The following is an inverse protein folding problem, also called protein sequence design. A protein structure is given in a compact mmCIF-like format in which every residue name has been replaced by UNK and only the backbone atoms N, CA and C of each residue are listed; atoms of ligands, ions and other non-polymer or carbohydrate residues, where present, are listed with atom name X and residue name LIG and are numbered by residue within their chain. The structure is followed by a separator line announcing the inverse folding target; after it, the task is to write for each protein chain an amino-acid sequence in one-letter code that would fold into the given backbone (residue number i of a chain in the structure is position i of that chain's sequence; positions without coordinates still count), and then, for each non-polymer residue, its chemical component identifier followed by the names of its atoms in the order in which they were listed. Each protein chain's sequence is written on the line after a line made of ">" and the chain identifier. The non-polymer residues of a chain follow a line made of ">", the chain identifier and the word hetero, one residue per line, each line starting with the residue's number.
data_IF_876325374541
#
_entry.id   IF_876325374541
#
_cell.length_a   1.000
_cell.length_b   1.000
_cell.length_c   1.000
_cell.angle_alpha   90.00
_cell.angle_beta   90.00
_cell.angle_gamma   90.00
#
_symmetry.space_group_name_H-M   'P 1'
#
loop_
_entity.id
_entity.type
_entity.pdbx_description
1 polymer ?
#
# COMPACT_ATOMS: atom_id res chain seq x y z
N UNK A 1 22.68 3.19 13.48
CA UNK A 1 21.30 2.26 12.43
C UNK A 1 21.09 3.51 11.56
N UNK A 2 21.44 3.76 9.98
CA UNK A 2 21.09 5.05 9.84
C UNK A 2 20.08 4.08 8.50
N UNK A 3 18.72 4.85 9.41
CA UNK A 3 17.43 4.92 9.26
C UNK A 3 17.43 6.30 7.68
N UNK A 4 16.98 5.76 6.63
CA UNK A 4 17.65 6.89 5.52
C UNK A 4 16.00 7.11 5.49
N UNK A 5 15.70 7.90 6.24
CA UNK A 5 13.99 8.95 6.94
C UNK A 5 14.16 9.49 5.49
N UNK A 6 14.50 9.20 3.74
CA UNK A 6 14.10 10.39 3.04
C UNK A 6 12.76 10.02 2.67
N UNK A 7 11.55 11.53 2.64
CA UNK A 7 10.40 11.43 2.67
C UNK A 7 10.38 11.38 1.06
N UNK A 8 10.42 10.46 0.24
CA UNK A 8 10.45 10.48 -1.21
C UNK A 8 8.85 10.50 -1.47
N UNK A 9 8.36 11.67 -1.49
CA UNK A 9 7.07 11.80 -1.69
C UNK A 9 6.50 11.11 -2.93
N UNK A 10 6.26 10.06 -2.97
CA UNK A 10 5.75 9.45 -4.34
C UNK A 10 4.00 10.21 -4.93
N UNK A 11 3.41 10.12 -5.81
CA UNK A 11 2.11 10.80 -6.19
C UNK A 11 0.89 9.59 -7.05
N UNK A 12 0.14 9.61 -6.55
CA UNK A 12 -0.84 9.02 -7.13
C UNK A 12 -1.78 9.54 -8.04
N UNK A 13 -2.96 9.33 -8.46
CA UNK A 13 -3.45 10.01 -9.49
C UNK A 13 -4.79 10.50 -8.50
N UNK A 14 -4.81 11.77 -8.91
CA UNK A 14 -6.17 12.34 -7.97
C UNK A 14 -7.64 12.01 -8.55
N UNK A 15 -8.37 10.98 -9.64
CA UNK A 15 -9.35 10.72 -10.23
C UNK A 15 -9.73 9.70 -8.94
N UNK A 16 -9.04 8.86 -7.96
CA UNK A 16 -9.91 8.02 -7.54
C UNK A 16 -10.12 8.55 -6.48
N UNK A 17 -9.53 9.49 -5.65
CA UNK A 17 -9.98 10.17 -4.71
C UNK A 17 -11.41 10.70 -4.65
N UNK A 18 -10.93 11.81 -5.83
CA UNK A 18 -12.34 12.47 -5.93
C UNK A 18 -13.28 11.32 -6.09
N UNK A 19 -13.31 9.96 -6.80
CA UNK A 19 -14.55 9.11 -7.34
C UNK A 19 -14.92 8.33 -5.79
N UNK A 20 -14.07 8.32 -4.96
CA UNK A 20 -14.55 7.66 -3.55
C UNK A 20 -15.17 8.64 -2.72
N UNK A 21 -14.65 9.87 -2.48
CA UNK A 21 -15.41 11.17 -2.06
C UNK A 21 -16.65 11.74 -2.62
N UNK A 22 -16.87 11.26 -3.63
CA UNK A 22 -17.91 11.68 -4.87
C UNK A 22 -19.29 10.75 -4.42
N UNK A 23 -18.68 9.20 -4.18
CA UNK A 23 -19.28 8.10 -3.59
C UNK A 23 -20.23 7.97 -2.43
N UNK A 24 -19.00 8.37 -1.28
CA UNK A 24 -18.97 8.56 0.29
C UNK A 24 -20.58 10.03 0.14
N UNK A 25 -20.41 11.14 -0.43
CA UNK A 25 -21.42 12.26 -0.54
C UNK A 25 -22.75 11.68 -1.14
N UNK A 26 -22.72 11.18 -2.26
CA UNK A 26 -23.64 10.78 -2.98
C UNK A 26 -24.98 9.73 -1.80
N UNK A 27 -23.56 8.68 -1.17
CA UNK A 27 -24.23 8.20 -0.36
C UNK A 27 -25.00 8.90 0.91
N UNK A 28 -24.29 9.84 1.52
CA UNK A 28 -24.24 10.69 2.50
C UNK A 28 -25.53 11.59 2.44
N UNK A 29 -25.63 11.99 1.04
CA UNK A 29 -27.05 12.94 0.34
C UNK A 29 -28.20 12.14 0.00
N UNK A 30 -28.07 10.99 -0.15
CA UNK A 30 -28.93 10.24 -0.29
C UNK A 30 -29.48 9.59 0.89
N UNK A 31 -29.29 9.20 2.03
CA UNK A 31 -29.66 9.36 3.04
C UNK A 31 -30.18 10.19 3.81
N UNK A 32 -29.33 11.44 4.08
CA UNK A 32 -29.78 12.59 4.03
C UNK A 32 -31.24 12.87 3.61
N UNK A 33 -31.35 12.81 2.40
CA UNK A 33 -33.10 13.11 1.62
C UNK A 33 -33.85 12.12 1.59
N UNK A 34 -33.56 10.98 1.92
CA UNK A 34 -34.26 9.91 2.76
C UNK A 34 -35.08 10.24 3.86
N UNK A 35 -34.16 10.74 4.79
CA UNK A 35 -34.58 10.99 6.69
C UNK A 35 -35.23 12.49 6.07
N UNK A 36 -35.14 13.22 5.45
CA UNK A 36 -35.90 14.63 5.01
C UNK A 36 -37.72 14.21 4.52
N UNK A 37 -37.38 13.45 3.52
CA UNK A 37 -38.35 12.93 2.68
C UNK A 37 -39.51 12.41 3.90
N UNK A 38 -39.07 11.31 4.88
CA UNK A 38 -40.05 11.02 5.84
C UNK A 38 -40.37 12.01 6.80
N UNK A 39 -39.78 12.78 6.79
CA UNK A 39 -39.79 14.29 7.73
C UNK A 39 -41.11 15.13 7.66
N UNK A 40 -41.35 15.02 5.90
CA UNK A 40 -42.23 15.99 6.00
C UNK A 40 -43.76 14.98 5.24
N UNK A 41 -43.45 14.05 5.42
CA UNK A 41 -45.27 13.14 5.63
C UNK A 41 -45.99 13.17 6.67
N UNK A 42 -45.42 13.30 8.20
CA UNK A 42 -45.98 13.47 9.19
C UNK A 42 -46.55 14.73 9.71
N UNK A 43 -48.31 14.67 10.16
CA UNK A 43 -48.28 16.00 10.62
C UNK A 43 -48.44 16.47 11.63
N UNK A 44 -48.31 17.75 11.73
CA UNK A 44 -47.19 19.07 12.78
C UNK A 44 -47.94 18.94 14.01
N UNK A 45 -48.65 17.95 14.99
CA UNK A 45 -48.75 18.34 16.08
C UNK A 45 -48.29 17.69 17.22
N UNK A 46 -47.79 17.05 16.97
CA UNK A 46 -46.55 16.44 17.95
C UNK A 46 -45.09 16.64 17.76
N UNK A 47 -44.01 17.36 18.00
CA UNK A 47 -42.82 18.07 17.88
C UNK A 47 -41.95 18.24 19.67
N UNK A 48 -42.23 17.86 20.25
CA UNK A 48 -41.38 17.91 21.17
C UNK A 48 -40.01 16.92 20.81
N UNK A 49 -39.25 17.83 20.66
CA UNK A 49 -37.45 17.43 19.51
C UNK A 49 -36.80 16.52 20.46
N UNK A 50 -37.42 15.50 20.22
CA UNK A 50 -36.67 13.93 21.31
C UNK A 50 -35.58 13.43 19.88
N UNK A 51 -34.29 13.31 20.27
CA UNK A 51 -33.65 12.50 19.44
C UNK A 51 -33.74 11.33 19.13
N UNK A 52 -34.31 11.16 17.47
CA UNK A 52 -34.64 9.74 17.13
C UNK A 52 -33.97 8.76 17.26
N UNK A 53 -34.25 7.57 17.60
CA UNK A 53 -33.24 6.42 18.12
C UNK A 53 -32.62 6.26 16.51
N UNK A 54 -32.79 6.08 15.30
CA UNK A 54 -32.58 6.05 14.14
C UNK A 54 -30.95 7.32 13.97
N UNK A 55 -31.52 8.24 14.29
CA UNK A 55 -30.04 9.66 14.54
C UNK A 55 -28.95 9.24 15.05
N UNK A 56 -29.06 8.41 16.40
CA UNK A 56 -28.18 8.01 17.75
C UNK A 56 -27.91 6.42 16.57
N UNK A 57 -28.36 5.50 16.03
CA UNK A 57 -27.51 4.91 14.90
C UNK A 57 -26.59 4.91 13.90
N UNK A 58 -27.43 6.32 13.23
CA UNK A 58 -26.55 6.96 11.92
C UNK A 58 -24.97 7.40 12.45
N UNK A 59 -25.09 7.85 14.07
CA UNK A 59 -23.84 8.75 14.38
C UNK A 59 -23.37 7.60 15.09
N UNK A 60 -23.61 6.85 15.33
CA UNK A 60 -23.39 5.43 16.02
C UNK A 60 -22.08 4.66 14.94
N UNK A 61 -22.60 4.39 13.95
CA UNK A 61 -22.24 4.05 12.75
C UNK A 61 -21.28 4.82 12.08
N UNK A 62 -21.72 6.41 12.26
CA UNK A 62 -20.68 7.03 11.38
C UNK A 62 -19.43 6.68 12.04
N UNK A 63 -19.35 6.97 13.46
CA UNK A 63 -18.39 6.79 14.59
C UNK A 63 -17.74 5.72 14.41
N UNK A 64 -18.23 4.50 14.33
CA UNK A 64 -17.75 3.21 14.62
C UNK A 64 -16.50 2.77 13.40
N UNK A 65 -17.38 3.59 12.36
CA UNK A 65 -16.51 3.73 10.78
C UNK A 65 -15.35 3.90 10.80
N UNK A 66 -15.08 5.12 11.58
CA UNK A 66 -14.13 6.01 12.07
C UNK A 66 -13.13 5.23 12.84
N UNK A 67 -13.59 4.63 14.01
CA UNK A 67 -12.95 3.53 14.61
C UNK A 67 -12.35 2.93 13.78
N UNK A 68 -12.94 2.02 13.12
CA UNK A 68 -12.35 0.52 12.73
C UNK A 68 -11.39 1.27 11.34
N UNK A 69 -11.46 2.37 10.70
CA UNK A 69 -10.76 2.80 9.90
C UNK A 69 -9.13 3.41 10.65
N UNK A 70 -9.43 3.82 12.07
CA UNK A 70 -8.32 3.85 12.53
C UNK A 70 -7.81 2.46 13.40
N UNK A 71 -8.36 1.25 13.50
CA UNK A 71 -8.02 0.69 14.36
C UNK A 71 -6.97 -0.88 12.99
N UNK A 72 -7.75 -0.30 11.16
CA UNK A 72 -7.00 -0.50 10.05
C UNK A 72 -5.44 0.35 10.13
N UNK A 73 -5.65 1.34 10.16
CA UNK A 73 -4.32 2.06 9.76
C UNK A 73 -3.40 1.84 10.91
N UNK A 74 -3.80 1.30 12.34
CA UNK A 74 -3.17 0.54 13.52
C UNK A 74 -2.42 -0.14 12.91
N UNK A 75 -3.11 -1.31 12.57
CA UNK A 75 -2.82 -2.43 12.31
C UNK A 75 -1.59 -2.79 11.14
N UNK A 76 -1.74 -1.72 10.34
CA UNK A 76 -1.04 -1.32 9.15
C UNK A 76 0.43 -1.30 9.49
N UNK A 77 0.94 0.26 10.42
CA UNK A 77 2.02 0.48 11.24
C UNK A 77 2.34 -0.81 11.59
N UNK A 78 1.58 -1.68 12.63
CA UNK A 78 2.14 -2.61 13.44
C UNK A 78 2.90 -3.63 12.34
N UNK A 79 2.19 -4.38 11.09
CA UNK A 79 2.33 -4.87 10.18
C UNK A 79 4.48 -3.97 9.30
N UNK A 80 4.38 -3.25 9.07
CA UNK A 80 5.32 -2.46 8.50
C UNK A 80 6.38 -2.60 9.58
N UNK A 81 6.19 -2.22 10.69
CA UNK A 81 6.89 -2.17 11.90
C UNK A 81 7.92 -3.53 12.07
N UNK A 82 7.15 -4.21 12.19
CA UNK A 82 7.57 -5.57 12.36
C UNK A 82 7.96 -6.27 11.09
N UNK A 83 7.77 -6.26 9.81
CA UNK A 83 8.52 -6.33 8.93
C UNK A 83 9.88 -5.69 8.62
N UNK A 84 10.48 -4.31 9.32
CA UNK A 84 11.55 -3.78 9.16
C UNK A 84 12.18 -4.04 10.18
N UNK A 85 12.02 -4.51 10.99
CA UNK A 85 12.41 -5.35 12.37
C UNK A 85 12.93 -6.36 11.82
N UNK A 86 12.27 -7.02 11.09
CA UNK A 86 12.93 -8.53 10.69
C UNK A 86 13.72 -8.40 10.10
N UNK A 87 13.76 -7.52 8.23
CA UNK A 87 14.90 -6.72 7.22
C UNK A 87 16.05 -6.45 8.17
N UNK A 88 15.65 -5.66 9.34
CA UNK A 88 16.93 -5.44 10.05
C UNK A 88 17.85 -5.94 10.82
N UNK A 89 17.28 -7.60 11.42
CA UNK A 89 18.14 -8.31 11.66
C UNK A 89 18.61 -9.10 10.57
N UNK A 90 18.41 -9.06 9.43
CA UNK A 90 18.87 -9.50 8.51
C UNK A 90 20.19 -8.77 7.65
N UNK A 91 20.46 -7.38 8.36
CA UNK A 91 21.38 -6.44 7.69
C UNK A 91 20.88 -5.67 6.69
N UNK A 92 19.41 -5.73 6.31
CA UNK A 92 18.83 -5.47 5.12
C UNK A 92 18.32 -3.93 4.80
N UNK A 93 18.16 -3.04 4.65
CA UNK A 93 17.72 -1.84 4.21
C UNK A 93 16.51 -1.72 4.14
N UNK A 94 15.34 -0.63 4.42
CA UNK A 94 14.31 -0.31 4.77
C UNK A 94 13.91 0.87 4.14
N UNK A 95 13.54 1.09 3.05
CA UNK A 95 13.13 2.20 2.61
C UNK A 95 11.86 2.88 2.66
N UNK A 96 11.47 3.49 3.60
CA UNK A 96 9.49 3.86 4.07
C UNK A 96 9.46 5.21 3.20
N UNK A 97 8.15 4.98 2.83
CA UNK A 97 8.12 6.81 2.22
C UNK A 97 6.66 6.78 2.69
N UNK A 98 6.13 7.79 2.87
CA UNK A 98 4.94 8.33 3.11
C UNK A 98 3.95 9.09 1.72
N UNK A 99 3.20 8.15 1.21
CA UNK A 99 1.77 8.99 0.50
C UNK A 99 1.47 9.64 0.62
N UNK A 100 1.42 10.73 -0.04
CA UNK A 100 -0.22 11.60 0.05
C UNK A 100 -0.30 12.76 -1.66
N UNK A 101 -1.42 12.44 -1.29
CA UNK A 101 -1.48 13.43 -2.37
C UNK A 101 -1.21 14.86 -2.05
N UNK A 102 -0.37 15.61 -3.17
CA UNK A 102 -0.21 16.84 -3.14
C UNK A 102 -0.51 17.75 -2.28
N UNK A 103 -1.64 17.73 -2.88
CA UNK A 103 -3.02 19.10 -2.02
C UNK A 103 -3.10 19.07 -0.84
N UNK A 104 -2.71 17.48 0.04
CA UNK A 104 -3.13 17.52 1.07
C UNK A 104 -1.71 17.24 1.65
N UNK A 105 -1.04 16.63 1.52
CA UNK A 105 0.39 16.91 1.94
C UNK A 105 0.84 18.06 2.84
N UNK A 106 0.60 19.19 2.66
CA UNK A 106 0.73 20.62 3.32
C UNK A 106 0.24 20.91 4.27
N UNK A 107 -1.02 19.94 4.04
CA UNK A 107 -2.19 20.54 5.77
C UNK A 107 -2.44 19.19 6.57
N UNK A 108 -1.78 17.95 6.17
CA UNK A 108 -1.91 16.82 7.31
C UNK A 108 -0.51 17.68 8.39
N UNK A 109 -1.37 17.20 9.79
CA UNK A 109 -0.20 17.56 11.08
C UNK A 109 1.07 15.82 10.73
N UNK A 110 1.77 16.69 11.38
CA UNK A 110 2.78 15.80 11.38
C UNK A 110 2.98 14.33 12.11
N UNK A 111 1.41 14.61 13.60
CA UNK A 111 1.42 13.30 14.13
C UNK A 111 0.78 11.79 13.28
N UNK A 112 0.12 12.59 11.80
CA UNK A 112 -0.63 11.10 11.10
C UNK A 112 0.68 11.16 10.03
N UNK A 113 1.82 11.55 9.92
CA UNK A 113 2.46 10.87 9.19
C UNK A 113 3.24 9.29 9.19
N UNK A 114 3.20 8.69 10.47
CA UNK A 114 3.67 7.11 10.42
C UNK A 114 2.44 6.73 9.95
N UNK A 115 1.35 6.99 10.15
CA UNK A 115 0.04 6.26 9.89
C UNK A 115 -0.04 5.83 8.41
N UNK A 116 0.58 7.24 7.66
CA UNK A 116 0.52 6.94 5.77
C UNK A 116 2.52 6.56 5.40
N UNK A 117 2.62 5.88 6.27
CA UNK A 117 4.35 5.36 6.11
C UNK A 117 4.58 4.18 5.69
N UNK A 118 4.41 4.07 3.91
CA UNK A 118 5.00 2.39 3.68
C UNK A 118 5.89 2.37 3.46
N UNK A 119 6.34 0.58 3.36
CA UNK A 119 7.78 0.80 2.78
C UNK A 119 7.70 0.49 1.47
N UNK A 120 8.37 1.17 0.53
CA UNK A 120 8.51 1.23 -0.87
C UNK A 120 9.73 0.53 -1.29
N UNK A 121 10.72 0.58 -0.70
CA UNK A 121 12.15 -0.02 -1.11
C UNK A 121 12.77 -0.69 0.03
N UNK A 122 13.13 -2.28 0.12
CA UNK A 122 13.12 -3.17 0.58
C UNK A 122 14.38 -3.81 0.16
N UNK A 123 15.45 -3.49 0.58
CA UNK A 123 16.95 -4.56 0.12
C UNK A 123 16.83 -5.81 1.54
N UNK A 124 17.12 -7.28 1.11
CA UNK A 124 17.46 -7.89 2.15
C UNK A 124 18.25 -8.77 1.24
N UNK A 125 19.35 -9.54 2.84
CA UNK A 125 20.55 -10.44 2.17
C UNK A 125 19.80 -11.67 2.94
N UNK A 126 20.33 -13.07 2.31
CA UNK A 126 19.97 -13.74 2.52
C UNK A 126 18.49 -14.00 2.83
N UNK A 127 17.28 -13.45 2.34
CA UNK A 127 16.08 -13.95 2.50
C UNK A 127 15.07 -15.60 2.78
N UNK A 128 14.71 -15.48 3.53
CA UNK A 128 14.05 -16.79 3.90
C UNK A 128 12.69 -16.51 2.93
N UNK A 129 11.70 -18.15 2.39
CA UNK A 129 10.63 -18.38 2.03
C UNK A 129 9.73 -17.16 2.73
N UNK A 130 9.55 -17.46 4.08
CA UNK A 130 8.95 -17.14 5.08
C UNK A 130 8.64 -15.41 5.27
N UNK A 131 9.97 -15.07 4.79
CA UNK A 131 10.25 -13.47 4.69
C UNK A 131 9.47 -12.61 3.29
N UNK A 132 10.25 -13.54 2.69
CA UNK A 132 9.38 -13.42 1.07
C UNK A 132 8.12 -13.06 1.24
N UNK A 133 7.44 -13.88 1.69
CA UNK A 133 6.13 -14.21 1.07
C UNK A 133 5.16 -12.59 2.38
N UNK A 134 5.78 -12.48 3.67
CA UNK A 134 5.94 -11.44 4.17
C UNK A 134 5.66 -9.84 3.50
N UNK A 135 7.19 -9.97 2.60
CA UNK A 135 7.56 -8.71 1.74
C UNK A 135 6.01 -8.54 0.88
N UNK A 136 5.71 -9.74 -0.41
CA UNK A 136 5.08 -10.06 -1.15
C UNK A 136 3.44 -9.48 -0.63
N UNK A 137 3.06 -9.78 1.12
CA UNK A 137 1.85 -9.45 1.40
C UNK A 137 1.57 -7.28 1.31
N UNK A 138 2.49 -6.73 1.21
CA UNK A 138 2.59 -5.25 1.36
C UNK A 138 2.75 -4.72 -0.02
N UNK A 139 1.47 -4.07 0.10
CA UNK A 139 1.08 -3.36 -1.17
C UNK A 139 1.61 -2.43 -1.93
N UNK A 140 2.39 -1.93 -0.92
CA UNK A 140 3.07 -0.27 -1.60
C UNK A 140 4.77 -0.74 -1.92
N UNK A 141 5.21 -1.68 -2.13
CA UNK A 141 6.57 -2.08 -2.09
C UNK A 141 6.65 -2.21 -3.44
N UNK A 142 7.44 -1.06 -4.16
CA UNK A 142 7.36 -0.97 -5.67
C UNK A 142 8.91 -1.73 -5.96
N UNK A 143 9.76 -1.48 -5.10
CA UNK A 143 11.42 -1.76 -5.48
C UNK A 143 11.92 -3.14 -4.47
N UNK A 144 12.42 -4.22 -4.80
CA UNK A 144 12.67 -5.27 -4.14
C UNK A 144 14.47 -5.50 -4.24
N UNK A 145 15.30 -5.19 -3.55
CA UNK A 145 16.67 -5.26 -3.60
C UNK A 145 16.73 -6.98 -2.80
N UNK A 146 17.66 -8.33 -3.58
CA UNK A 146 17.46 -9.49 -2.78
C UNK A 146 19.02 -9.75 -2.90
N UNK A 147 19.64 -9.50 -2.06
CA UNK A 147 21.45 -10.12 -2.10
C UNK A 147 21.20 -11.77 -1.03
N UNK A 148 21.93 -12.58 -2.35
CA UNK A 148 22.18 -14.08 -1.93
C UNK A 148 21.13 -14.56 -1.62
N UNK A 149 21.02 -15.70 -1.04
CA UNK A 149 19.58 -16.23 -0.42
C UNK A 149 19.62 -17.97 -1.48
N UNK A 150 19.01 -18.52 -0.72
CA UNK A 150 18.01 -19.78 -1.38
C UNK A 150 16.46 -19.63 -1.40
N UNK A 151 15.86 -19.04 -2.08
CA UNK A 151 14.67 -18.67 -1.68
C UNK A 151 13.71 -18.58 -3.68
N UNK A 152 12.70 -19.16 -3.44
CA UNK A 152 11.91 -19.64 -4.59
C UNK A 152 11.50 -18.09 -4.74
N UNK A 153 11.58 -17.61 -6.34
CA UNK A 153 10.62 -16.20 -6.15
C UNK A 153 9.38 -16.73 -6.74
N UNK A 154 8.01 -16.37 -5.63
CA UNK A 154 7.42 -16.48 -6.31
C UNK A 154 6.50 -15.62 -7.50
N UNK A 155 5.72 -15.63 -7.85
CA UNK A 155 5.23 -14.83 -9.06
C UNK A 155 4.45 -13.35 -8.24
N UNK A 156 5.82 -12.26 -8.77
CA UNK A 156 5.35 -11.34 -8.39
C UNK A 156 4.16 -10.09 -8.97
N UNK A 157 3.09 -10.16 -8.61
CA UNK A 157 1.99 -9.40 -9.34
C UNK A 157 1.93 -7.90 -9.34
N UNK A 158 2.69 -7.29 -8.51
CA UNK A 158 2.65 -5.62 -8.38
C UNK A 158 4.06 -5.02 -8.19
N UNK A 159 5.07 -5.77 -8.32
CA UNK A 159 6.69 -5.23 -8.04
C UNK A 159 6.76 -4.40 -9.84
N UNK A 160 7.10 -3.28 -9.28
CA UNK A 160 8.19 -2.33 -10.58
C UNK A 160 9.05 -2.94 -10.32
N UNK A 161 10.10 -2.54 -9.87
CA UNK A 161 11.76 -3.09 -9.76
C UNK A 161 12.31 -4.00 -9.14
N UNK A 162 13.09 -5.42 -10.03
CA UNK A 162 13.29 -5.98 -8.67
C UNK A 162 14.95 -6.38 -9.35
N UNK A 163 15.97 -6.31 -8.25
CA UNK A 163 16.95 -6.40 -8.36
C UNK A 163 18.01 -7.47 -7.47
N UNK A 164 17.90 -8.55 -8.54
CA UNK A 164 18.82 -9.63 -7.95
C UNK A 164 20.53 -10.09 -7.83
N UNK A 165 20.89 -9.82 -6.81
CA UNK A 165 22.54 -10.31 -6.84
C UNK A 165 22.66 -11.56 -6.24
N UNK A 166 22.38 -12.51 -6.85
CA UNK A 166 22.59 -13.95 -7.43
C UNK A 166 22.53 -14.43 -8.64
N UNK A 167 23.41 -15.69 -8.53
CA UNK A 167 22.83 -16.69 -10.25
C UNK A 167 21.66 -17.10 -9.95
N UNK A 168 20.64 -17.11 -11.30
CA UNK A 168 19.33 -17.28 -11.55
C UNK A 168 19.66 -18.47 -12.82
N UNK A 169 18.76 -19.01 -12.61
CA UNK A 169 18.62 -19.91 -13.63
C UNK A 169 17.71 -19.61 -15.02
N UNK A 170 18.04 -20.20 -16.07
CA UNK A 170 17.03 -19.66 -16.86
C UNK A 170 15.51 -19.70 -17.05
N UNK A 171 15.11 -20.81 -16.29
CA UNK A 171 13.50 -20.84 -16.23
C UNK A 171 13.24 -19.54 -15.59
N UNK A 172 14.13 -19.69 -14.41
CA UNK A 172 13.20 -18.42 -13.20
C UNK A 172 12.99 -17.05 -14.06
N UNK A 173 14.04 -16.95 -14.87
CA UNK A 173 14.55 -15.96 -15.22
C UNK A 173 12.77 -15.88 -16.12
N UNK A 174 12.75 -16.38 -17.13
CA UNK A 174 11.63 -16.35 -18.09
C UNK A 174 10.00 -16.42 -17.47
N UNK A 175 10.27 -16.39 -15.85
CA UNK A 175 8.72 -16.51 -15.53
C UNK A 175 9.06 -15.13 -14.84
N UNK A 176 10.15 -14.94 -14.43
CA UNK A 176 10.00 -13.30 -13.85
C UNK A 176 9.86 -11.83 -15.10
N UNK A 177 10.33 -12.93 -16.01
CA UNK A 177 9.86 -11.88 -17.31
C UNK A 177 8.50 -11.77 -17.73
N UNK A 178 7.79 -12.95 -17.37
CA UNK A 178 6.12 -12.86 -17.07
C UNK A 178 5.06 -12.06 -16.30
N UNK A 179 6.02 -11.79 -15.55
CA UNK A 179 5.25 -10.78 -14.75
C UNK A 179 4.96 -9.48 -15.38
N UNK A 180 3.39 -8.81 -14.82
CA UNK A 180 2.96 -7.81 -16.07
C UNK A 180 3.43 -6.80 -14.97
N UNK A 181 3.66 -6.40 -14.05
CA UNK A 181 4.29 -5.50 -13.09
C UNK A 181 5.72 -5.21 -13.21
N UNK A 182 6.29 -6.04 -13.64
CA UNK A 182 7.54 -5.75 -13.64
C UNK A 182 7.85 -4.75 -14.41
N UNK A 183 8.73 -3.61 -14.14
CA UNK A 183 9.20 -2.62 -15.21
C UNK A 183 10.71 -3.06 -15.66
N UNK A 184 11.53 -3.38 -14.13
CA UNK A 184 12.92 -2.80 -14.29
C UNK A 184 13.49 -4.14 -13.40
N UNK A 185 13.96 -4.94 -14.33
CA UNK A 185 15.03 -6.14 -13.35
C UNK A 185 16.31 -5.83 -13.63
N UNK A 186 16.86 -5.80 -12.78
CA UNK A 186 18.74 -6.01 -12.50
C UNK A 186 19.21 -7.21 -11.84
N UNK A 187 19.81 -7.78 -13.01
CA UNK A 187 20.60 -8.80 -12.43
C UNK A 187 21.58 -9.11 -12.26
N UNK A 188 22.28 -9.46 -11.32
CA UNK A 188 24.17 -9.40 -11.18
C UNK A 188 24.72 -10.52 -10.67
N UNK A 189 25.99 -10.73 -11.62
CA UNK A 189 26.41 -11.76 -11.43
C UNK A 189 25.35 -12.79 -12.24
N UNK A 190 25.15 -12.99 -13.08
CA UNK A 190 24.36 -14.38 -13.60
C UNK A 190 25.12 -14.14 -14.92
N UNK A 191 25.08 -15.86 -15.11
CA UNK A 191 25.26 -16.48 -16.13
C UNK A 191 24.66 -16.74 -17.15
N UNK A 192 23.99 -15.75 -17.57
CA UNK A 192 23.06 -15.73 -18.76
C UNK A 192 23.33 -15.27 -20.18
N UNK A 193 24.28 -16.37 -20.87
CA UNK A 193 24.55 -16.03 -21.85
C UNK A 193 24.12 -16.34 -23.36
N UNK A 194 22.91 -16.01 -23.31
CA UNK A 194 21.92 -15.95 -24.45
C UNK A 194 20.40 -15.73 -24.77
N UNK A 195 20.35 -14.87 -23.95
CA UNK A 195 19.25 -14.23 -23.79
C UNK A 195 18.63 -12.91 -24.89
N UNK A 196 17.66 -12.99 -25.49
CA UNK A 196 17.54 -12.18 -26.27
C UNK A 196 16.81 -11.26 -25.61
N UNK A 197 16.72 -9.59 -25.77
CA UNK A 197 15.80 -9.02 -24.74
C UNK A 197 14.71 -9.04 -25.18
N UNK A 198 14.04 -9.08 -24.38
CA UNK A 198 11.82 -9.10 -24.03
C UNK A 198 11.54 -7.68 -24.32
N UNK A 199 11.18 -7.63 -25.21
CA UNK A 199 10.48 -6.74 -25.96
C UNK A 199 9.88 -5.34 -25.03
N UNK A 200 9.10 -5.96 -22.89
CA UNK A 200 8.32 -5.09 -22.16
C UNK A 200 9.36 -5.09 -21.41
N UNK A 201 10.70 -5.41 -21.33
CA UNK A 201 11.46 -5.12 -19.77
C UNK A 201 12.35 -4.40 -20.00
N UNK A 202 12.56 -2.80 -19.38
CA UNK A 202 14.01 -3.00 -19.26
C UNK A 202 14.85 -3.89 -18.34
N UNK A 203 15.14 -4.61 -18.87
CA UNK A 203 16.21 -5.43 -18.27
C UNK A 203 17.65 -5.03 -18.54
N UNK A 204 18.31 -4.51 -17.06
CA UNK A 204 19.42 -3.69 -16.92
C UNK A 204 20.70 -4.76 -16.21
N UNK A 205 21.31 -5.36 -17.66
CA UNK A 205 22.62 -5.93 -16.73
C UNK A 205 23.48 -4.79 -16.27
N UNK A 206 24.16 -5.29 -15.17
CA UNK A 206 24.95 -4.34 -14.53
C UNK A 206 26.09 -5.48 -13.98
#
# INVERSE_FOLDING_TARGET
>A
MVFVDAPTIAYFSWLALVGDVCIASVIGLAASIYLWRTRFSLPAAVQIRGVRLSDIFVLTALMATGLAYWQYLRSEVATSTRLSQRVAIQQGIVQRAVRFPKPIAAYVPSFLHPFFMHCVSIEVNNPDDAMLSEIMQQPFVEELILNGGLYDLPKLPWLNSLHIRRPIHTETFLELCKCRGLQQLALYNSELDSLSPVDNLKCLRL
#
